data_IF_688097020129
#
_entry.id   IF_688097020129
#
_cell.length_a   1.000
_cell.length_b   1.000
_cell.length_c   1.000
_cell.angle_alpha   90.00
_cell.angle_beta   90.00
_cell.angle_gamma   90.00
#
_symmetry.space_group_name_H-M   'P 1'
#
loop_
_entity.id
_entity.type
_entity.pdbx_description
1 polymer ?
#
# COMPACT_ATOMS: atom_id res chain seq x y z
N UNK A 1 2.11 -12.98 -5.71
CA UNK A 1 1.66 -14.12 -4.16
C UNK A 1 0.73 -12.80 -3.81
N UNK A 2 -0.70 -13.14 -3.21
CA UNK A 2 -1.40 -12.50 -2.03
C UNK A 2 -0.56 -12.30 -0.70
N UNK A 3 -0.75 -11.19 -0.36
CA UNK A 3 -0.10 -10.46 1.14
C UNK A 3 -0.38 -12.36 2.20
N UNK A 4 0.42 -12.64 2.86
CA UNK A 4 0.66 -13.29 4.32
C UNK A 4 -0.83 -13.03 4.74
N UNK A 5 -1.54 -13.90 5.28
CA UNK A 5 -2.56 -13.54 6.47
C UNK A 5 -2.25 -12.58 7.47
N UNK A 6 -1.55 -12.99 7.83
CA UNK A 6 -0.59 -11.83 9.20
C UNK A 6 -0.46 -10.30 8.45
N UNK A 7 0.25 -10.29 7.31
CA UNK A 7 0.78 -9.06 6.96
C UNK A 7 -0.59 -8.43 6.46
N UNK A 8 -1.96 -8.97 5.66
CA UNK A 8 -3.17 -8.49 5.56
C UNK A 8 -3.67 -7.91 6.36
N UNK A 9 -3.95 -8.84 7.75
CA UNK A 9 -4.71 -8.07 8.87
C UNK A 9 -3.52 -6.94 9.49
N UNK A 10 -2.63 -7.67 9.58
CA UNK A 10 -2.10 -5.80 10.34
C UNK A 10 -2.28 -4.99 9.19
N UNK A 11 -2.11 -4.78 8.01
CA UNK A 11 -2.58 -3.71 7.07
C UNK A 11 -3.53 -3.20 7.13
N UNK A 12 -4.97 -4.23 7.67
CA UNK A 12 -6.09 -3.84 7.14
C UNK A 12 -6.19 -3.31 8.82
N UNK A 13 -5.43 -3.64 9.77
CA UNK A 13 -5.58 -2.79 11.31
C UNK A 13 -5.93 -1.21 11.11
N UNK A 14 -4.51 -0.55 9.82
CA UNK A 14 -3.99 0.74 9.73
C UNK A 14 -5.33 1.34 9.34
N UNK A 15 -5.36 2.52 9.92
CA UNK A 15 -6.82 3.67 9.78
C UNK A 15 -6.36 4.02 8.46
N UNK A 16 -7.44 4.12 7.25
CA UNK A 16 -7.38 4.38 6.16
C UNK A 16 -6.84 3.41 5.29
N UNK A 17 -6.65 2.34 5.37
CA UNK A 17 -6.62 1.02 5.02
C UNK A 17 -6.96 0.00 4.52
N UNK A 18 -7.72 -0.09 3.59
CA UNK A 18 -9.24 -1.07 3.28
C UNK A 18 -8.47 -1.85 1.95
N UNK A 19 -9.31 -3.17 2.13
CA UNK A 19 -9.01 -4.10 1.03
C UNK A 19 -8.95 -3.95 -0.39
N UNK A 20 -9.32 -2.73 -0.72
CA UNK A 20 -9.50 -2.03 -2.07
C UNK A 20 -7.67 -1.69 -1.95
N UNK A 21 -7.21 -1.25 -1.17
CA UNK A 21 -5.87 -0.48 -0.95
C UNK A 21 -4.59 -1.91 -1.46
N UNK A 22 -5.39 -2.69 -0.73
CA UNK A 22 -4.23 -4.18 -0.42
C UNK A 22 -4.48 -4.64 -1.39
N UNK A 23 -5.47 -4.68 -2.29
CA UNK A 23 -5.69 -5.23 -3.71
C UNK A 23 -4.90 -4.46 -4.91
N UNK A 24 -4.89 -3.46 -4.72
CA UNK A 24 -3.83 -2.03 -5.84
C UNK A 24 -2.67 -2.58 -5.38
N UNK A 25 -2.08 -2.57 -4.29
CA UNK A 25 -0.53 -2.80 -4.05
C UNK A 25 -0.04 -4.45 -4.34
N UNK A 26 -1.45 -5.50 -4.46
CA UNK A 26 -1.01 -6.75 -4.85
C UNK A 26 -1.28 -6.93 -6.24
N UNK A 27 -1.67 -5.72 -7.18
CA UNK A 27 -1.44 -5.69 -8.70
C UNK A 27 -0.65 -4.96 -8.86
N UNK A 28 0.30 -4.05 -8.01
CA UNK A 28 2.03 -3.16 -8.18
C UNK A 28 2.37 -4.54 -8.50
N UNK A 29 2.48 -5.69 -7.79
CA UNK A 29 3.11 -6.46 -7.30
C UNK A 29 3.71 -6.16 -5.95
N UNK A 30 3.45 -5.70 -5.16
CA UNK A 30 3.65 -4.66 -3.95
C UNK A 30 2.95 -6.00 -2.72
N UNK A 31 3.28 -7.11 -3.09
CA UNK A 31 2.23 -8.41 -1.90
C UNK A 31 3.05 -8.58 -1.04
N UNK A 32 3.57 -7.81 -0.17
CA UNK A 32 4.79 -8.37 0.94
C UNK A 32 5.60 -7.45 1.77
N UNK A 33 6.01 -7.59 2.98
CA UNK A 33 6.48 -6.22 3.50
C UNK A 33 8.05 -6.62 3.26
N UNK A 34 8.73 -7.17 2.67
CA UNK A 34 9.86 -7.53 1.74
C UNK A 34 10.03 -6.56 0.80
N UNK A 35 8.91 -6.47 -0.42
CA UNK A 35 8.92 -5.67 -1.14
C UNK A 35 8.35 -3.93 -1.38
N UNK A 36 7.62 -4.24 0.13
CA UNK A 36 6.83 -2.78 0.30
C UNK A 36 8.02 -1.87 1.10
N UNK A 37 8.92 -2.47 1.69
CA UNK A 37 10.19 -1.57 2.33
C UNK A 37 11.21 -0.78 1.36
N UNK A 38 11.09 -2.06 0.26
CA UNK A 38 11.93 -1.53 -0.84
C UNK A 38 11.58 -0.70 -1.99
N UNK A 39 10.33 -0.35 -1.56
CA UNK A 39 9.56 1.14 -2.21
C UNK A 39 9.50 2.42 -1.49
N UNK A 40 9.32 3.13 -2.93
CA UNK A 40 8.92 4.47 -2.29
C UNK A 40 7.54 4.76 -2.38
N UNK A 41 6.74 5.80 -1.18
CA UNK A 41 5.27 6.31 -1.22
C UNK A 41 5.05 6.99 -2.16
N UNK A 42 6.03 7.67 -3.07
CA UNK A 42 4.97 8.58 -4.09
C UNK A 42 5.66 7.49 -5.57
N UNK A 43 6.39 6.61 -5.59
CA UNK A 43 6.14 5.81 -6.35
C UNK A 43 5.32 4.99 -6.49
N UNK A 44 4.82 4.04 -5.37
CA UNK A 44 3.89 3.21 -5.19
C UNK A 44 2.33 4.60 -5.74
N UNK A 45 1.92 5.46 -5.19
CA UNK A 45 1.09 6.82 -5.31
C UNK A 45 1.03 6.95 -7.04
N UNK A 46 2.10 7.27 -7.48
CA UNK A 46 2.10 7.59 -9.17
C UNK A 46 1.95 5.94 -9.78
N UNK A 47 2.06 5.00 -9.43
CA UNK A 47 1.78 3.64 -10.42
C UNK A 47 0.77 3.47 -9.49
N UNK A 48 -0.13 3.83 -8.55
CA UNK A 48 -1.61 4.15 -7.96
C UNK A 48 -2.17 4.61 -9.01
N UNK A 49 -2.21 5.91 -9.62
CA UNK A 49 -2.62 6.87 -10.45
C UNK A 49 -2.68 6.11 -11.66
N UNK A 50 -1.55 5.56 -11.83
CA UNK A 50 -1.48 5.02 -13.49
C UNK A 50 -2.50 4.04 -13.11
N UNK A 51 -3.02 3.37 -12.48
CA UNK A 51 -3.58 1.96 -12.25
C UNK A 51 -4.60 2.11 -12.04
N UNK A 52 -5.32 3.03 -11.77
CA UNK A 52 -6.23 3.11 -11.58
C UNK A 52 -7.05 4.29 -12.63
N UNK A 53 -6.34 4.77 -13.62
CA UNK A 53 -6.60 6.04 -14.80
C UNK A 53 -6.65 7.06 -14.08
N UNK A 54 -6.63 7.41 -12.75
CA UNK A 54 -7.14 8.52 -12.34
C UNK A 54 -6.02 9.25 -10.66
N UNK A 55 -6.15 10.79 -10.92
CA UNK A 55 -5.26 11.52 -9.76
C UNK A 55 -5.77 11.16 -8.42
N UNK A 56 -6.81 10.40 -8.22
CA UNK A 56 -7.11 10.59 -6.70
C UNK A 56 -5.86 9.68 -5.96
N UNK A 57 -5.24 8.90 -6.40
CA UNK A 57 -4.31 7.69 -5.66
C UNK A 57 -2.64 9.05 -4.93
N UNK A 58 -2.45 9.89 -6.20
CA UNK A 58 -1.30 10.62 -5.79
C UNK A 58 -2.07 12.08 -5.23
N UNK A 59 -3.06 12.28 -5.46
CA UNK A 59 -3.63 13.71 -5.04
C UNK A 59 -4.82 13.60 -3.52
N UNK A 60 -5.02 12.61 -3.54
CA UNK A 60 -6.12 12.01 -2.09
C UNK A 60 -5.03 12.30 -0.79
N UNK A 61 -5.43 13.16 0.32
CA UNK A 61 -4.15 13.26 1.42
C UNK A 61 -4.56 11.94 2.00
N UNK A 62 -5.62 11.67 2.10
CA UNK A 62 -6.06 10.08 2.31
C UNK A 62 -5.38 9.22 2.04
N UNK A 63 -5.21 8.40 0.68
CA UNK A 63 -4.03 7.94 -0.15
C UNK A 63 -2.91 7.72 0.63
N UNK A 64 -2.10 9.08 0.51
CA UNK A 64 -0.49 9.23 0.91
C UNK A 64 -0.42 8.61 2.40
N UNK A 65 -1.43 8.93 3.23
CA UNK A 65 -1.41 8.99 5.04
C UNK A 65 -1.42 7.18 4.93
N UNK A 66 -2.33 6.80 4.17
CA UNK A 66 -2.73 5.11 4.10
C UNK A 66 -1.47 4.27 3.45
N UNK A 67 -0.84 4.77 2.46
CA UNK A 67 0.33 4.36 2.08
C UNK A 67 1.91 4.26 2.68
N UNK A 68 1.59 5.66 3.09
CA UNK A 68 2.66 6.16 4.26
C UNK A 68 2.43 5.32 5.84
N UNK A 69 1.81 5.45 6.33
CA UNK A 69 1.20 3.87 6.96
C UNK A 69 1.91 2.35 7.07
N UNK A 70 0.77 1.93 5.72
CA UNK A 70 1.69 0.67 5.06
C UNK A 70 3.27 0.19 5.10
N UNK A 71 3.76 1.55 4.36
CA UNK A 71 5.24 1.63 4.27
C UNK A 71 6.08 1.40 5.76
N UNK A 72 5.22 2.09 6.97
CA UNK A 72 5.64 2.43 8.12
C UNK A 72 5.80 1.11 8.85
N UNK A 73 4.48 0.38 8.59
CA UNK A 73 3.84 -0.74 9.44
C UNK A 73 4.70 -2.14 8.38
N UNK A 74 5.06 -2.01 7.08
CA UNK A 74 5.94 -2.91 6.61
C UNK A 74 7.58 -2.79 7.65
N UNK A 75 7.66 -1.86 7.84
CA UNK A 75 9.27 -1.84 8.08
C UNK A 75 9.25 -2.01 9.68
N UNK A 76 8.46 -1.81 10.50
CA UNK A 76 8.17 -2.42 11.76
C UNK A 76 8.11 -3.98 12.07
N UNK A 77 7.87 -4.65 11.11
CA UNK A 77 7.49 -6.21 10.89
C UNK A 77 8.81 -6.68 10.71
N UNK A 78 9.50 -5.82 10.72
CA UNK A 78 11.31 -6.60 10.61
C UNK A 78 11.82 -7.52 11.54
#
# INVERSE_FOLDING_TARGET
MPFEERERAALLALKGVGPTVLQRLEQMGLDSFGKLRGSDAQSILGAGAALTGSSCWKNSPQARAAIAAVLQRATEDA
#
